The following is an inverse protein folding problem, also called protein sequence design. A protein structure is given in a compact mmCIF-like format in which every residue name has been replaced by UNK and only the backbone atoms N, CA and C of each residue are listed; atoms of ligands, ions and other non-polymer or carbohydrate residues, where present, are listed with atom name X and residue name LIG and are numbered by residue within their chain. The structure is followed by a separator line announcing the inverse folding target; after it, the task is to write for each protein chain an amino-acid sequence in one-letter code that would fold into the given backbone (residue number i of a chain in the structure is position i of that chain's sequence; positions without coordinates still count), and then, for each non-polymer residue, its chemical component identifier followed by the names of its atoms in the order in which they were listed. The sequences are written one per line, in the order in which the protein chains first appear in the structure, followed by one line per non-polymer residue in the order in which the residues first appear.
data_IF_631591625781
#
_entry.id   IF_631591625781
#
_cell.length_a   1.000
_cell.length_b   1.000
_cell.length_c   1.000
_cell.angle_alpha   90.00
_cell.angle_beta   90.00
_cell.angle_gamma   90.00
#
_symmetry.space_group_name_H-M   'P 1'
#
loop_
_entity.id
_entity.type
_entity.pdbx_description
1 polymer ?
#
# COMPACT_ATOMS: atom_id res chain seq x y z
N UNK A 1 -29.11 -51.18 25.79
CA UNK A 1 -27.91 -51.64 25.35
C UNK A 1 -26.70 -50.79 25.72
N UNK A 2 -25.73 -50.52 26.21
CA UNK A 2 -24.80 -51.22 27.44
C UNK A 2 -23.96 -51.86 26.44
N UNK A 3 -22.66 -50.56 26.16
CA UNK A 3 -21.09 -51.53 26.16
C UNK A 3 -20.28 -49.94 25.76
N UNK A 4 -19.72 -49.60 26.66
CA UNK A 4 -18.22 -49.11 27.68
C UNK A 4 -17.32 -48.91 26.77
N UNK A 5 -16.64 -47.48 27.33
CA UNK A 5 -15.60 -47.14 26.70
C UNK A 5 -14.04 -47.95 27.90
N UNK A 6 -13.02 -48.65 27.28
CA UNK A 6 -12.07 -48.27 28.04
C UNK A 6 -10.95 -46.95 28.08
N UNK A 7 -10.38 -46.47 28.86
CA UNK A 7 -9.39 -45.81 28.91
C UNK A 7 -7.86 -46.66 28.93
N UNK A 8 -7.23 -45.67 28.67
CA UNK A 8 -5.45 -45.85 29.44
C UNK A 8 -4.38 -45.15 28.06
N UNK A 9 -4.04 -44.04 28.94
CA UNK A 9 -2.98 -43.94 30.34
C UNK A 9 -1.45 -44.81 29.51
N UNK A 10 -0.14 -43.72 29.01
CA UNK A 10 0.79 -43.64 29.73
C UNK A 10 1.49 -42.86 29.40
N UNK A 11 1.86 -41.97 31.13
CA UNK A 11 2.49 -41.21 31.74
C UNK A 11 4.26 -41.40 30.81
N UNK A 12 4.78 -40.16 30.85
CA UNK A 12 6.14 -39.61 31.12
C UNK A 12 7.23 -38.63 31.11
N UNK A 13 7.31 -37.97 32.57
CA UNK A 13 8.42 -36.62 32.85
C UNK A 13 8.81 -36.06 31.90
N UNK A 14 8.50 -34.55 32.11
CA UNK A 14 9.56 -33.82 32.54
C UNK A 14 10.66 -34.27 33.70
N UNK A 15 12.19 -33.45 33.06
CA UNK A 15 12.26 -31.99 33.82
C UNK A 15 13.44 -31.23 32.99
N UNK A 16 13.74 -29.63 33.03
CA UNK A 16 14.31 -28.89 33.56
C UNK A 16 15.50 -28.75 32.95
N UNK A 17 15.98 -27.99 32.32
CA UNK A 17 17.31 -26.75 32.87
C UNK A 17 17.67 -25.28 31.66
N UNK A 18 17.00 -24.83 32.38
CA UNK A 18 17.64 -23.06 32.05
C UNK A 18 18.96 -22.34 33.05
N UNK A 19 19.45 -21.57 33.44
CA UNK A 19 20.34 -20.76 32.12
C UNK A 19 22.02 -19.98 32.11
N UNK A 20 22.88 -19.85 31.34
CA UNK A 20 23.62 -19.27 31.71
C UNK A 20 24.11 -18.00 30.87
N UNK A 21 23.66 -17.18 31.53
CA UNK A 21 23.83 -15.55 31.36
C UNK A 21 25.69 -15.55 31.24
N UNK A 22 26.25 -15.03 30.30
CA UNK A 22 27.95 -14.17 30.48
C UNK A 22 27.53 -12.85 29.98
N UNK A 23 27.75 -11.81 30.64
CA UNK A 23 27.72 -10.52 30.55
C UNK A 23 29.15 -10.21 30.09
N UNK A 24 29.46 -9.19 29.09
CA UNK A 24 31.02 -9.15 28.90
C UNK A 24 30.96 -7.83 28.63
N UNK A 25 30.93 -6.97 29.60
CA UNK A 25 30.97 -5.38 29.76
C UNK A 25 32.24 -4.98 30.24
N UNK A 26 33.46 -4.57 29.15
CA UNK A 26 34.74 -3.89 29.32
C UNK A 26 34.36 -2.57 29.25
N UNK A 27 34.74 -2.21 30.34
CA UNK A 27 35.09 -0.57 30.43
C UNK A 27 36.63 -0.06 31.02
N UNK A 28 37.50 0.51 30.23
CA UNK A 28 38.44 1.00 30.87
C UNK A 28 39.53 1.81 29.96
N UNK A 29 39.57 2.78 29.97
CA UNK A 29 39.81 4.15 30.74
C UNK A 29 39.68 5.66 30.36
N UNK A 30 39.34 6.28 31.09
CA UNK A 30 39.45 7.83 30.95
C UNK A 30 41.17 8.40 31.23
N UNK A 31 41.50 9.16 30.10
CA UNK A 31 41.63 10.90 30.57
C UNK A 31 43.55 11.37 29.82
N UNK A 32 42.88 12.37 29.19
CA UNK A 32 43.06 13.82 28.90
C UNK A 32 42.38 14.77 28.11
N UNK A 33 41.80 15.84 28.80
CA UNK A 33 41.44 17.17 28.05
C UNK A 33 42.63 17.56 27.72
N UNK A 34 42.41 18.20 26.14
CA UNK A 34 42.92 19.20 25.57
C UNK A 34 42.56 19.51 24.09
N UNK A 35 41.79 20.86 24.43
CA UNK A 35 40.90 21.41 23.05
C UNK A 35 42.03 22.40 22.13
N UNK A 36 41.63 22.85 21.22
CA UNK A 36 42.39 22.53 20.08
C UNK A 36 43.06 23.62 19.28
N UNK A 37 44.31 23.32 18.44
CA UNK A 37 44.61 24.13 17.13
C UNK A 37 43.49 24.05 16.34
N UNK A 38 43.10 25.98 15.32
CA UNK A 38 42.07 25.65 14.44
C UNK A 38 42.84 25.32 13.63
N UNK A 39 41.51 24.34 12.60
CA UNK A 39 41.90 24.00 11.38
C UNK A 39 41.31 25.01 10.84
N UNK A 40 42.84 25.52 9.57
CA UNK A 40 42.30 26.48 8.21
C UNK A 40 43.05 25.82 7.42
N UNK A 41 41.79 24.51 6.97
CA UNK A 41 41.64 23.73 5.58
C UNK A 41 40.51 24.25 4.90
N UNK A 42 40.85 25.39 3.93
CA UNK A 42 39.85 25.73 2.71
C UNK A 42 38.70 25.11 2.66
N UNK A 43 37.73 24.44 2.93
CA UNK A 43 36.76 24.14 2.20
C UNK A 43 36.23 24.88 1.05
N UNK A 44 36.42 23.85 0.00
CA UNK A 44 35.36 24.58 -1.25
C UNK A 44 34.15 24.39 -1.16
N UNK A 45 33.09 24.82 -1.09
CA UNK A 45 31.47 24.30 -0.95
C UNK A 45 31.51 22.98 -2.00
N UNK A 46 31.58 21.91 -0.73
CA UNK A 46 30.45 20.91 -1.87
C UNK A 46 29.46 21.22 -1.90
N UNK A 47 28.70 21.65 -3.40
CA UNK A 47 27.77 21.88 -4.09
C UNK A 47 26.89 20.21 -3.31
N UNK A 48 25.99 20.65 -2.75
CA UNK A 48 24.73 19.54 -2.19
C UNK A 48 24.36 18.91 -3.56
N UNK A 49 24.74 17.87 -3.65
CA UNK A 49 24.15 16.61 -4.34
C UNK A 49 22.45 16.18 -3.96
N UNK A 50 21.83 17.97 -4.43
CA UNK A 50 20.30 17.39 -4.55
C UNK A 50 20.18 16.35 -4.94
N UNK A 51 19.39 14.80 -4.51
CA UNK A 51 18.72 14.21 -5.39
C UNK A 51 18.20 14.64 -6.44
N UNK A 52 17.46 13.89 -7.21
CA UNK A 52 16.67 14.20 -8.14
C UNK A 52 14.96 14.52 -7.56
N UNK A 53 14.40 15.58 -7.65
CA UNK A 53 13.10 15.59 -7.14
C UNK A 53 12.42 14.34 -7.92
N UNK A 54 11.65 13.58 -6.83
CA UNK A 54 10.83 12.57 -7.02
C UNK A 54 9.17 13.01 -7.49
N UNK A 55 8.48 12.33 -8.35
CA UNK A 55 7.65 12.41 -8.70
C UNK A 55 6.66 12.11 -7.71
N UNK A 56 5.65 13.52 -7.37
CA UNK A 56 4.80 13.50 -6.56
C UNK A 56 3.35 12.70 -7.49
N UNK A 57 2.49 12.73 -6.51
CA UNK A 57 1.01 11.64 -7.11
C UNK A 57 0.25 13.13 -7.48
N UNK A 58 0.36 14.11 -6.88
CA UNK A 58 -0.36 15.94 -7.70
C UNK A 58 0.35 15.97 -9.36
N UNK A 59 1.50 15.68 -9.66
CA UNK A 59 2.61 16.05 -10.61
C UNK A 59 1.83 14.76 -11.18
N UNK A 60 1.87 13.67 -11.27
CA UNK A 60 0.92 12.57 -11.87
C UNK A 60 -0.01 13.16 -12.72
N UNK A 61 -0.79 13.15 -11.52
CA UNK A 61 -2.22 13.58 -12.02
C UNK A 61 -2.24 14.66 -12.68
N UNK A 62 -1.90 15.72 -12.48
CA UNK A 62 -1.64 17.30 -13.45
C UNK A 62 -1.34 16.90 -14.63
N UNK A 63 -0.20 16.18 -14.98
CA UNK A 63 0.61 15.71 -16.12
C UNK A 63 -0.52 14.69 -16.87
N UNK A 64 -1.41 13.77 -16.26
CA UNK A 64 -2.39 12.72 -16.87
C UNK A 64 -3.47 13.44 -17.38
N UNK A 65 -4.19 14.36 -16.15
CA UNK A 65 -5.40 14.42 -16.76
C UNK A 65 -5.82 15.91 -16.52
N UNK A 66 -4.94 16.87 -17.64
CA UNK A 66 -4.82 18.22 -17.77
C UNK A 66 -6.81 18.46 -18.05
N UNK A 67 -7.39 17.82 -18.80
CA UNK A 67 -8.48 18.10 -19.38
C UNK A 67 -10.06 18.15 -18.20
N UNK A 68 -8.92 17.04 -17.23
CA UNK A 68 -10.73 16.92 -15.65
C UNK A 68 -9.79 17.89 -14.87
N UNK A 69 -8.87 19.05 -15.15
CA UNK A 69 -8.56 20.18 -14.34
C UNK A 69 -9.08 21.56 -15.02
N UNK A 70 -8.94 21.81 -16.01
CA UNK A 70 -8.94 22.78 -16.99
C UNK A 70 -10.36 23.05 -17.38
N UNK A 71 -11.32 22.24 -17.40
CA UNK A 71 -12.76 21.97 -17.80
C UNK A 71 -14.01 22.77 -16.49
N UNK A 72 -14.16 23.28 -16.64
CA UNK A 72 -15.89 23.65 -15.86
C UNK A 72 -16.17 22.53 -14.97
N UNK A 73 -16.18 21.39 -15.52
CA UNK A 73 -16.28 19.92 -15.00
C UNK A 73 -14.68 19.74 -13.59
N UNK A 74 -14.44 20.84 -13.43
CA UNK A 74 -12.76 20.39 -12.54
C UNK A 74 -13.03 20.63 -11.40
N UNK A 75 -13.52 19.47 -10.08
CA UNK A 75 -13.56 19.08 -9.54
C UNK A 75 -12.54 17.93 -9.30
N UNK A 76 -11.65 17.81 -9.99
CA UNK A 76 -11.03 16.19 -10.01
C UNK A 76 -10.43 16.69 -7.66
N UNK A 77 -11.16 14.92 -7.50
CA UNK A 77 -10.73 14.92 -6.35
C UNK A 77 -9.75 13.41 -6.32
N UNK A 78 -8.93 13.49 -5.18
CA UNK A 78 -8.39 11.82 -4.69
C UNK A 78 -8.04 11.47 -3.51
N UNK A 79 -8.08 10.11 -3.31
CA UNK A 79 -7.12 9.76 -2.16
C UNK A 79 -5.90 8.73 -2.62
N UNK A 80 -4.86 8.74 -1.82
CA UNK A 80 -3.61 7.97 -2.28
C UNK A 80 -3.55 7.02 -1.45
N UNK A 81 -2.86 6.09 -1.08
CA UNK A 81 -2.28 4.85 -0.61
C UNK A 81 -1.24 4.46 -0.84
N UNK A 82 0.12 4.05 -0.20
CA UNK A 82 0.76 3.46 -0.40
C UNK A 82 1.39 1.94 -0.12
N UNK A 83 1.33 0.60 -0.73
CA UNK A 83 1.91 -0.33 -0.42
C UNK A 83 2.70 -1.01 -1.72
N UNK A 84 3.71 -2.01 -0.71
CA UNK A 84 4.40 -3.51 -1.75
C UNK A 84 3.04 -4.18 -1.82
N UNK A 85 2.84 -4.16 -3.22
CA UNK A 85 1.85 -4.89 -4.32
C UNK A 85 2.63 -6.16 -4.86
N UNK A 86 4.41 -6.53 -4.79
CA UNK A 86 4.89 -7.28 -5.86
C UNK A 86 5.72 -7.91 -4.95
N UNK A 87 6.08 -7.19 -3.77
CA UNK A 87 7.40 -7.69 -2.77
C UNK A 87 8.56 -7.13 -3.09
N UNK A 88 8.53 -6.48 -4.03
CA UNK A 88 10.38 -5.70 -4.68
C UNK A 88 11.17 -5.02 -3.35
N UNK A 89 10.10 -4.66 -2.34
CA UNK A 89 10.47 -3.63 -1.24
C UNK A 89 10.14 -2.03 -1.35
N UNK A 90 9.78 -1.63 -2.76
CA UNK A 90 9.30 -0.44 -2.95
C UNK A 90 7.63 -0.36 -3.15
N UNK A 91 6.73 0.70 -2.35
CA UNK A 91 5.60 0.23 -2.34
C UNK A 91 5.32 0.97 -3.92
N UNK A 92 3.96 0.25 -4.55
CA UNK A 92 3.10 1.01 -5.19
C UNK A 92 2.24 1.81 -5.01
N UNK A 93 1.79 2.77 -5.80
CA UNK A 93 1.05 3.80 -5.05
C UNK A 93 -0.54 3.39 -5.47
N UNK A 94 -1.57 3.55 -4.82
CA UNK A 94 -3.24 3.53 -5.23
C UNK A 94 -3.58 4.99 -5.22
N UNK A 95 -4.06 4.89 -6.18
CA UNK A 95 -4.83 6.89 -6.44
C UNK A 95 -6.44 6.88 -7.01
N UNK A 96 -7.12 6.90 -5.74
CA UNK A 96 -8.65 6.63 -5.87
C UNK A 96 -8.64 8.08 -6.89
N UNK A 97 -8.94 7.90 -7.83
CA UNK A 97 -9.70 9.37 -8.61
C UNK A 97 -11.10 9.71 -8.83
N UNK A 98 -11.06 10.70 -7.96
CA UNK A 98 -12.48 11.31 -7.74
C UNK A 98 -13.31 12.59 -8.67
N UNK A 99 -14.37 12.57 -8.65
CA UNK A 99 -14.52 14.21 -9.45
C UNK A 99 -15.57 13.62 -10.74
N UNK A 100 -16.48 14.72 -11.10
CA UNK A 100 -17.83 14.40 -12.54
C UNK A 100 -16.94 13.19 -13.69
N UNK A 101 -16.03 13.63 -13.58
CA UNK A 101 -14.82 13.19 -15.08
C UNK A 101 -14.58 11.75 -14.65
N UNK A 102 -14.08 10.97 -13.17
CA UNK A 102 -13.93 10.15 -12.92
C UNK A 102 -14.97 9.20 -12.64
N UNK A 103 -15.97 9.81 -11.97
CA UNK A 103 -17.03 9.23 -11.36
C UNK A 103 -17.97 8.64 -12.16
N UNK A 104 -19.34 7.86 -11.71
CA UNK A 104 -20.57 7.24 -12.61
C UNK A 104 -21.08 6.79 -11.39
N UNK A 105 -22.50 6.48 -11.39
CA UNK A 105 -23.28 5.61 -10.62
C UNK A 105 -22.56 4.49 -10.07
N UNK A 106 -21.73 4.01 -10.75
CA UNK A 106 -21.39 2.34 -10.42
C UNK A 106 -19.91 2.99 -9.55
N UNK A 107 -19.49 3.95 -9.43
CA UNK A 107 -18.23 4.42 -8.57
C UNK A 107 -17.16 5.19 -9.52
N UNK A 108 -16.06 5.46 -8.86
CA UNK A 108 -15.06 6.25 -9.17
C UNK A 108 -14.03 5.32 -10.24
N UNK A 109 -12.21 6.13 -10.40
CA UNK A 109 -11.70 5.23 -11.43
C UNK A 109 -10.30 4.86 -9.85
N UNK A 110 -9.93 3.83 -10.06
CA UNK A 110 -8.53 3.71 -8.89
C UNK A 110 -7.37 3.29 -9.92
N UNK A 111 -6.31 4.18 -9.29
CA UNK A 111 -5.13 3.90 -10.23
C UNK A 111 -4.33 3.19 -9.86
N UNK A 112 -3.36 2.50 -10.37
CA UNK A 112 -1.87 1.78 -9.88
C UNK A 112 -0.48 2.24 -10.60
N UNK A 113 -0.25 2.59 -9.54
CA UNK A 113 1.28 3.40 -10.19
C UNK A 113 2.47 2.78 -9.25
N UNK A 114 3.45 2.60 -10.13
CA UNK A 114 5.06 1.57 -9.53
C UNK A 114 5.77 3.03 -10.34
N UNK A 115 6.46 3.00 -9.18
CA UNK A 115 8.24 4.03 -9.16
C UNK A 115 9.11 3.68 -9.64
N UNK A 116 9.82 4.32 -11.01
CA UNK A 116 10.45 3.55 -11.64
C UNK A 116 11.38 5.20 -11.80
N UNK A 117 12.27 5.10 -11.59
CA UNK A 117 13.56 6.22 -10.54
C UNK A 117 13.03 7.33 -10.27
N UNK A 118 12.82 8.29 -10.74
CA UNK A 118 12.14 9.77 -10.19
C UNK A 118 10.86 9.33 -10.35
N UNK A 119 10.17 8.71 -11.54
CA UNK A 119 8.78 8.35 -12.20
C UNK A 119 7.82 8.12 -11.11
N UNK A 120 6.85 7.96 -11.72
CA UNK A 120 5.35 7.04 -11.44
C UNK A 120 4.84 6.87 -13.00
N UNK A 121 4.83 5.38 -12.99
CA UNK A 121 4.36 5.05 -14.29
C UNK A 121 3.06 4.27 -13.69
N UNK A 122 1.99 4.17 -15.07
CA UNK A 122 1.08 3.90 -15.12
C UNK A 122 1.10 2.03 -15.15
N UNK A 123 0.56 1.47 -13.87
CA UNK A 123 0.32 -0.20 -14.16
C UNK A 123 -1.04 -0.47 -14.17
N UNK A 124 -1.80 0.11 -13.92
CA UNK A 124 -3.62 -0.02 -14.17
C UNK A 124 -4.27 1.25 -13.89
N UNK A 125 -5.59 0.92 -15.07
CA UNK A 125 -6.80 2.15 -14.18
C UNK A 125 -8.07 1.24 -14.24
N UNK A 126 -8.74 0.91 -13.32
CA UNK A 126 -9.86 0.74 -13.09
C UNK A 126 -11.12 0.85 -12.44
N UNK A 127 -12.20 0.96 -13.77
CA UNK A 127 -13.16 1.80 -13.49
C UNK A 127 -14.24 1.00 -12.41
N UNK A 128 -15.23 1.39 -11.66
CA UNK A 128 -16.37 1.24 -11.64
C UNK A 128 -16.02 0.41 -9.41
N UNK A 129 -15.06 1.54 -9.46
CA UNK A 129 -14.84 1.03 -8.23
C UNK A 129 -15.20 2.00 -6.90
N UNK A 130 -15.74 1.23 -5.99
CA UNK A 130 -16.44 1.99 -4.68
C UNK A 130 -14.98 1.73 -3.45
N UNK A 131 -15.28 2.90 -3.04
CA UNK A 131 -14.53 2.83 -1.59
C UNK A 131 -15.67 1.73 -0.61
N UNK A 132 -14.56 1.04 0.02
CA UNK A 132 -12.90 0.77 0.53
C UNK A 132 -12.42 0.42 -0.39
N UNK A 133 -11.42 0.70 -0.65
CA UNK A 133 -9.89 -0.05 -1.46
C UNK A 133 -9.25 -1.26 -0.18
N UNK A 134 -8.87 -2.50 -0.35
CA UNK A 134 -8.38 -3.06 0.75
C UNK A 134 -6.93 -3.73 -0.41
N UNK A 135 -6.64 -4.42 0.52
CA UNK A 135 -5.60 -5.55 -0.42
C UNK A 135 -5.18 -6.74 0.68
N UNK A 136 -4.91 -7.87 -0.23
CA UNK A 136 -5.56 -9.33 0.40
C UNK A 136 -4.56 -9.82 0.22
N UNK A 137 -3.95 -10.93 0.98
CA UNK A 137 -3.14 -11.57 1.25
C UNK A 137 -2.89 -12.58 0.18
N UNK A 138 -3.79 -13.26 -0.65
CA UNK A 138 -3.74 -13.84 -1.83
C UNK A 138 -2.96 -12.66 -2.74
N UNK A 139 -2.07 -13.54 -3.87
CA UNK A 139 -1.07 -12.89 -4.52
C UNK A 139 -1.60 -13.75 -6.13
N UNK A 140 -1.83 -13.23 -7.34
CA UNK A 140 -1.81 -13.30 -8.70
C UNK A 140 -0.52 -13.01 -9.38
N UNK A 141 -0.01 -13.85 -10.39
CA UNK A 141 1.47 -13.57 -11.21
C UNK A 141 2.21 -12.50 -10.39
N UNK A 142 2.22 -13.16 -9.16
CA UNK A 142 3.33 -12.36 -8.20
C UNK A 142 3.11 -11.07 -6.87
N UNK A 143 1.60 -10.47 -7.94
CA UNK A 143 1.20 -9.37 -7.11
C UNK A 143 0.34 -9.55 -6.09
N UNK A 144 0.06 -8.46 -4.84
CA UNK A 144 -1.04 -9.06 -4.10
C UNK A 144 -2.67 -8.13 -5.06
N UNK A 145 -3.45 -9.94 -4.73
CA UNK A 145 -4.91 -9.04 -5.05
C UNK A 145 -5.44 -8.33 -4.44
N UNK A 146 -6.40 -7.10 -5.01
CA UNK A 146 -6.72 -5.71 -4.06
C UNK A 146 -8.35 -6.09 -4.06
N UNK A 147 -9.02 -5.77 -2.83
CA UNK A 147 -11.07 -6.05 -2.52
C UNK A 147 -11.20 -4.58 -2.64
N UNK A 148 -12.21 -4.30 -3.70
CA UNK A 148 -12.77 -3.48 -3.68
C UNK A 148 -14.59 -3.70 -3.67
N UNK A 149 -15.37 -2.75 -2.86
CA UNK A 149 -16.96 -2.38 -3.35
C UNK A 149 -16.87 -2.11 -4.40
N UNK A 150 -18.00 -2.80 -4.93
CA UNK A 150 -18.98 -2.49 -6.61
C UNK A 150 -20.01 -2.58 -5.93
N UNK A 151 -20.66 -1.15 -6.95
CA UNK A 151 -22.46 -1.33 -6.29
C UNK A 151 -22.59 -0.38 -7.61
N UNK A 152 -24.01 0.07 -7.45
CA UNK A 152 -24.79 1.40 -8.63
C UNK A 152 -24.88 0.47 -10.31
N UNK A 153 -25.17 1.60 -11.00
CA UNK A 153 -25.20 0.83 -12.43
C UNK A 153 -26.35 -0.16 -12.82
N UNK A 154 -27.03 -0.50 -11.64
CA UNK A 154 -27.78 -1.59 -11.64
C UNK A 154 -27.48 -2.58 -11.45
N UNK A 155 -26.44 -3.02 -10.80
CA UNK A 155 -25.72 -4.19 -9.77
C UNK A 155 -26.66 -4.23 -8.50
N UNK A 156 -26.01 -5.18 -7.83
CA UNK A 156 -26.38 -5.12 -6.24
C UNK A 156 -24.96 -4.98 -5.66
N UNK A 157 -24.74 -4.40 -4.60
CA UNK A 157 -23.82 -4.20 -3.98
C UNK A 157 -23.26 -5.80 -3.43
N UNK A 158 -21.41 -5.53 -3.76
CA UNK A 158 -20.67 -6.94 -3.28
C UNK A 158 -19.00 -6.10 -3.27
N UNK A 159 -17.88 -7.49 -3.12
CA UNK A 159 -17.30 -7.16 -3.11
C UNK A 159 -16.72 -7.83 -4.24
N UNK A 160 -15.46 -6.69 -4.78
CA UNK A 160 -14.70 -7.70 -5.96
C UNK A 160 -13.28 -7.54 -5.86
N UNK A 161 -12.48 -9.02 -6.48
CA UNK A 161 -11.39 -9.31 -5.83
C UNK A 161 -11.01 -8.81 -7.37
N UNK A 162 -9.90 -8.13 -6.99
CA UNK A 162 -9.09 -7.45 -8.48
C UNK A 162 -7.90 -8.35 -8.86
N UNK A 163 -7.58 -9.60 -9.54
CA UNK A 163 -6.47 -10.25 -9.76
C UNK A 163 -5.52 -9.44 -10.61
N UNK A 164 -4.37 -9.68 -10.21
CA UNK A 164 -3.61 -9.04 -10.92
C UNK A 164 -3.07 -10.06 -12.43
N UNK A 165 -3.07 -9.84 -13.96
CA UNK A 165 -2.95 -10.73 -14.93
C UNK A 165 -1.81 -10.73 -15.49
N UNK A 166 -0.63 -10.16 -14.89
CA UNK A 166 0.74 -10.28 -15.44
C UNK A 166 1.08 -9.34 -15.61
N UNK A 167 0.13 -8.19 -16.41
CA UNK A 167 -0.04 -7.15 -16.62
C UNK A 167 -0.59 -5.61 -16.31
N UNK A 168 -1.83 -6.04 -15.77
CA UNK A 168 -2.96 -5.16 -14.99
C UNK A 168 -3.53 -5.94 -13.87
N UNK A 169 -3.72 -5.12 -13.63
CA UNK A 169 -5.62 -5.36 -13.05
C UNK A 169 -6.55 -5.41 -13.49
N UNK A 170 -7.58 -5.62 -13.44
CA UNK A 170 -8.95 -5.22 -14.30
C UNK A 170 -9.18 -4.11 -14.40
N UNK A 171 -9.73 -3.77 -15.86
CA UNK A 171 -9.96 -2.43 -16.12
C UNK A 171 -11.24 -2.06 -15.53
N UNK A 172 -12.08 -2.89 -15.48
CA UNK A 172 -13.32 -2.63 -14.62
C UNK A 172 -13.84 -4.00 -13.65
N UNK A 173 -14.35 -2.86 -12.06
CA UNK A 173 -14.19 -3.86 -10.75
C UNK A 173 -15.44 -4.83 -11.25
N UNK A 174 -16.21 -4.54 -12.23
CA UNK A 174 -17.53 -5.41 -12.20
C UNK A 174 -17.43 -6.94 -12.47
N UNK A 175 -16.01 -7.07 -12.98
CA UNK A 175 -15.81 -8.71 -13.65
C UNK A 175 -15.73 -9.71 -12.71
N UNK A 176 -15.37 -9.80 -11.50
CA UNK A 176 -15.64 -10.79 -10.43
C UNK A 176 -15.90 -9.85 -9.00
N UNK A 177 -16.90 -10.52 -8.92
CA UNK A 177 -17.98 -9.61 -7.56
C UNK A 177 -18.47 -11.17 -7.41
N UNK A 178 -18.17 -10.86 -5.79
CA UNK A 178 -18.78 -11.81 -4.72
C UNK A 178 -20.03 -11.44 -4.18
N UNK A 179 -21.03 -11.56 -4.03
CA UNK A 179 -22.12 -11.09 -2.90
C UNK A 179 -21.80 -11.72 -1.84
N UNK A 180 -21.31 -12.55 -1.21
CA UNK A 180 -20.76 -13.35 0.14
C UNK A 180 -19.73 -13.15 0.93
N UNK A 181 -19.24 -11.89 -0.24
CA UNK A 181 -17.73 -12.39 0.00
C UNK A 181 -17.26 -11.23 1.29
N UNK A 182 -16.69 -11.27 2.34
CA UNK A 182 -16.31 -10.63 3.37
C UNK A 182 -16.70 -9.05 3.01
N UNK A 183 -16.58 -8.01 3.99
CA UNK A 183 -16.38 -6.69 3.55
C UNK A 183 -14.73 -6.17 3.99
N UNK A 184 -14.79 -5.51 3.13
CA UNK A 184 -13.16 -4.67 3.39
C UNK A 184 -13.09 -4.72 4.78
N UNK A 185 -12.50 -5.25 5.79
CA UNK A 185 -12.22 -4.89 7.05
C UNK A 185 -11.27 -4.23 7.40
N UNK A 186 -9.76 -3.93 6.31
CA UNK A 186 -8.89 -2.69 6.70
C UNK A 186 -8.47 -2.36 5.28
N UNK A 187 -9.61 -1.58 5.51
CA UNK A 187 -9.08 -0.13 4.04
C UNK A 187 -7.84 0.03 3.93
N UNK A 188 -7.33 0.30 2.71
CA UNK A 188 -5.82 0.54 2.83
C UNK A 188 -6.38 2.24 1.98
N UNK A 189 -7.35 2.64 1.50
CA UNK A 189 -8.16 3.83 1.41
C UNK A 189 -9.51 3.55 1.97
N UNK A 190 -9.88 3.92 2.93
CA UNK A 190 -11.21 3.71 3.38
C UNK A 190 -12.36 4.97 2.93
N UNK A 191 -13.16 4.66 2.96
CA UNK A 191 -14.58 5.83 2.32
C UNK A 191 -14.44 7.03 3.64
N UNK A 192 -14.51 8.52 3.19
CA UNK A 192 -14.38 9.32 3.32
C UNK A 192 -14.34 11.00 2.08
N UNK A 193 -13.84 11.80 2.73
CA UNK A 193 -13.72 13.10 1.87
C UNK A 193 -12.35 12.91 1.19
N UNK A 194 -12.84 13.07 -0.32
CA UNK A 194 -11.62 12.93 -1.12
C UNK A 194 -11.05 14.46 -0.90
N UNK A 195 -9.30 14.16 -1.36
CA UNK A 195 -8.71 15.86 -0.89
C UNK A 195 -9.06 16.32 -2.62
N UNK A 196 -9.33 17.81 -2.96
CA UNK A 196 -9.45 18.33 -4.10
C UNK A 196 -7.76 18.73 -4.38
N UNK A 197 -8.07 18.17 -5.84
CA UNK A 197 -6.48 18.72 -6.67
C UNK A 197 -6.91 20.34 -7.42
N UNK A 198 -7.04 21.37 -6.29
CA UNK A 198 -6.99 22.69 -7.32
C UNK A 198 -5.67 22.92 -8.19
#
# INVERSE_FOLDING_TARGET
MSRKTPAARILALAPVLAPVLVLGLSLAGCKKDAAPPEATASAEPAEDVTAPATMTVEDWIRANHKDALSTDLGKLQYAAAETDLDGDGMPEVLVYLGGPMFCGTGGCNLVVLKREGADLRKVSETSVVQLPVGVLESKSHGWRDLAVTVSGGGMAEGVSRLRFTGKSYPTNASVEVSADAEPVSKPLIAEGALKPLD
#
